data_IF_765158509991
#
_entry.id   IF_765158509991
#
_cell.length_a   1.000
_cell.length_b   1.000
_cell.length_c   1.000
_cell.angle_alpha   90.00
_cell.angle_beta   90.00
_cell.angle_gamma   90.00
#
_symmetry.space_group_name_H-M   'P 1'
#
loop_
_entity.id
_entity.type
_entity.pdbx_description
1 polymer ?
#
# COMPACT_ATOMS: atom_id res chain seq x y z
N UNK A 1 22.45 -8.51 -7.76
CA UNK A 1 21.23 -8.97 -8.21
C UNK A 1 20.73 -9.26 -7.55
N UNK A 2 19.74 -8.64 -7.06
CA UNK A 2 18.68 -8.96 -5.93
C UNK A 2 17.11 -9.17 -6.90
N UNK A 3 17.19 -10.37 -6.99
CA UNK A 3 15.52 -11.10 -6.67
C UNK A 3 15.24 -11.05 -5.80
N UNK A 4 14.30 -9.71 -5.85
CA UNK A 4 13.05 -10.03 -5.47
C UNK A 4 12.14 -11.48 -5.62
N UNK A 5 11.37 -11.89 -4.52
CA UNK A 5 10.01 -12.84 -4.73
C UNK A 5 9.47 -11.93 -4.15
N UNK A 6 8.50 -10.90 -5.37
CA UNK A 6 7.28 -9.99 -5.08
C UNK A 6 6.62 -11.19 -4.92
N UNK A 7 6.01 -10.41 -3.37
CA UNK A 7 4.48 -11.07 -3.36
C UNK A 7 3.89 -9.74 -3.94
N UNK A 8 2.34 -10.00 -5.29
CA UNK A 8 1.41 -9.25 -5.58
C UNK A 8 2.54 -8.50 -6.40
N UNK A 9 1.38 -8.08 -7.76
CA UNK A 9 2.09 -6.94 -8.94
C UNK A 9 2.18 -5.58 -8.07
N UNK A 10 3.73 -5.16 -8.66
CA UNK A 10 4.01 -3.88 -7.45
C UNK A 10 3.35 -2.74 -8.72
N UNK A 11 3.21 -2.92 -9.88
CA UNK A 11 3.03 -2.12 -10.87
C UNK A 11 1.59 -1.67 -11.09
N UNK A 12 0.59 -2.64 -10.41
CA UNK A 12 -0.72 -2.11 -10.29
C UNK A 12 -1.02 -1.39 -9.11
N UNK A 13 -0.07 -1.68 -7.98
CA UNK A 13 -0.47 -0.57 -7.15
C UNK A 13 -0.38 0.31 -7.05
N UNK A 14 1.33 0.91 -7.61
CA UNK A 14 1.93 1.84 -7.95
C UNK A 14 0.82 2.69 -8.72
N UNK A 15 0.45 2.09 -9.42
CA UNK A 15 -0.65 2.78 -11.02
C UNK A 15 -2.09 3.56 -9.93
N UNK A 16 -2.45 2.49 -9.16
CA UNK A 16 -4.07 2.88 -8.22
C UNK A 16 -3.53 3.86 -7.23
N UNK A 17 -2.55 3.85 -6.31
CA UNK A 17 -1.98 5.02 -5.61
C UNK A 17 -1.61 6.47 -6.38
N UNK A 18 -1.46 6.14 -7.64
CA UNK A 18 -0.98 7.16 -8.46
C UNK A 18 -2.13 7.93 -8.92
N UNK A 19 -2.97 6.77 -9.43
CA UNK A 19 -4.49 7.26 -9.96
C UNK A 19 -5.95 7.98 -9.30
N UNK A 20 -5.67 7.65 -7.47
CA UNK A 20 -6.08 8.16 -6.51
C UNK A 20 -5.75 9.88 -6.54
N UNK A 21 -4.69 10.18 -6.88
CA UNK A 21 -4.15 11.64 -6.81
C UNK A 21 -5.03 12.30 -8.10
N UNK A 22 -6.13 11.44 -8.41
CA UNK A 22 -6.69 11.94 -10.23
C UNK A 22 -5.46 12.24 -11.37
N UNK A 23 -4.84 11.59 -11.27
CA UNK A 23 -3.59 11.87 -12.56
C UNK A 23 -4.24 10.42 -13.60
N UNK A 24 -4.71 10.75 -14.62
CA UNK A 24 -5.24 10.10 -15.63
C UNK A 24 -6.72 9.51 -15.41
N UNK A 25 -7.59 9.76 -14.31
CA UNK A 25 -8.99 9.94 -14.18
C UNK A 25 -9.73 10.63 -14.72
N UNK A 26 -11.13 10.59 -14.78
CA UNK A 26 -11.60 11.37 -15.32
C UNK A 26 -12.35 12.32 -14.60
N UNK A 27 -11.72 12.39 -12.96
CA UNK A 27 -12.48 13.03 -12.11
C UNK A 27 -11.70 14.47 -11.45
N UNK A 28 -12.57 15.35 -10.60
CA UNK A 28 -12.04 16.89 -10.53
C UNK A 28 -11.04 16.79 -9.14
N UNK A 29 -10.52 15.19 -8.42
CA UNK A 29 -9.49 14.76 -8.31
C UNK A 29 -8.27 15.50 -7.94
N UNK A 30 -8.02 15.99 -9.26
CA UNK A 30 -6.88 15.25 -9.82
C UNK A 30 -6.19 17.67 -9.26
N UNK A 31 -7.42 18.27 -9.48
CA UNK A 31 -7.57 19.44 -8.77
C UNK A 31 -7.59 20.11 -7.71
N UNK A 32 -8.47 19.23 -7.22
CA UNK A 32 -8.56 19.17 -5.61
C UNK A 32 -7.27 18.27 -4.30
N UNK A 33 -6.61 17.54 -5.30
CA UNK A 33 -5.13 17.14 -4.85
C UNK A 33 -4.07 18.16 -5.36
N UNK A 34 -4.21 18.81 -5.79
CA UNK A 34 -3.16 19.87 -6.08
C UNK A 34 -3.31 21.20 -5.86
N UNK A 35 -4.61 21.55 -5.20
CA UNK A 35 -4.86 22.32 -4.74
C UNK A 35 -4.95 22.07 -3.17
N UNK A 36 -4.63 21.04 -2.59
CA UNK A 36 -4.72 20.71 -1.21
C UNK A 36 -2.87 20.50 -1.12
N UNK A 37 -2.86 20.21 -1.98
CA UNK A 37 -1.07 20.52 -1.47
C UNK A 37 -0.40 21.57 -1.65
N UNK A 38 -1.07 22.76 -2.23
CA UNK A 38 -0.83 24.08 -2.43
C UNK A 38 -1.22 25.17 -0.91
N UNK A 39 -2.60 24.45 -0.82
CA UNK A 39 -3.02 25.48 0.39
C UNK A 39 -2.78 25.10 1.80
N UNK A 40 -2.60 23.52 1.70
CA UNK A 40 -2.46 23.29 3.47
C UNK A 40 -1.30 22.66 3.60
N UNK A 41 -0.52 21.67 2.60
CA UNK A 41 0.85 21.62 2.93
C UNK A 41 2.01 22.58 2.65
N UNK A 42 1.07 23.92 2.29
CA UNK A 42 2.56 24.97 1.68
C UNK A 42 3.75 24.60 0.17
N UNK A 43 3.16 23.32 -0.46
CA UNK A 43 4.00 23.05 -1.33
C UNK A 43 3.68 24.28 -2.57
N UNK A 44 4.45 25.03 -2.88
CA UNK A 44 3.37 25.86 -3.54
C UNK A 44 3.70 25.43 -5.00
N UNK A 45 4.29 25.08 -5.97
CA UNK A 45 4.13 24.46 -7.22
C UNK A 45 3.88 22.89 -7.24
N UNK A 46 2.25 22.78 -5.91
CA UNK A 46 1.65 21.70 -5.76
C UNK A 46 2.20 20.01 -6.43
N UNK A 47 1.49 19.91 -6.91
CA UNK A 47 1.83 18.22 -7.75
C UNK A 47 3.12 18.21 -8.56
N UNK A 48 3.87 19.10 -8.78
CA UNK A 48 5.16 19.36 -9.51
C UNK A 48 6.27 19.85 -8.55
N UNK A 49 5.92 19.86 -7.59
CA UNK A 49 6.89 20.19 -5.64
C UNK A 49 7.42 18.74 -5.32
N UNK A 50 9.42 19.03 -6.16
CA UNK A 50 9.87 17.80 -6.10
C UNK A 50 9.91 18.12 -4.54
N UNK A 51 10.19 16.61 -3.66
CA UNK A 51 10.23 16.20 -2.62
C UNK A 51 11.51 15.39 -2.55
N UNK A 52 12.71 16.22 -1.61
CA UNK A 52 14.23 15.03 -1.10
C UNK A 52 14.09 14.67 -0.11
N UNK A 53 14.43 13.49 -0.16
CA UNK A 53 15.08 13.01 0.93
C UNK A 53 16.72 12.32 0.88
N UNK A 54 17.56 12.01 1.54
CA UNK A 54 18.83 11.47 1.51
C UNK A 54 19.44 10.88 0.16
N UNK A 55 18.35 10.23 -0.37
CA UNK A 55 18.76 9.28 -1.63
C UNK A 55 17.94 9.82 -2.98
N UNK A 56 16.68 10.51 -2.73
CA UNK A 56 15.75 10.71 -3.95
C UNK A 56 15.32 11.95 -4.09
N UNK A 57 14.62 12.96 -4.99
CA UNK A 57 14.22 13.58 -4.88
C UNK A 57 12.58 13.50 -6.23
N UNK A 58 11.62 13.80 -5.89
CA UNK A 58 10.46 12.96 -6.50
C UNK A 58 9.78 13.83 -6.28
N UNK A 59 8.24 13.97 -7.02
CA UNK A 59 7.08 14.54 -6.47
C UNK A 59 5.94 13.58 -5.67
N UNK A 60 5.13 14.09 -5.08
CA UNK A 60 4.23 13.53 -4.46
C UNK A 60 4.05 12.24 -4.53
N UNK A 61 3.23 12.21 -6.03
CA UNK A 61 2.90 11.04 -6.97
C UNK A 61 3.92 10.13 -6.55
N UNK A 62 5.49 10.02 -6.99
CA UNK A 62 6.36 8.95 -7.06
C UNK A 62 6.89 8.55 -5.59
N UNK A 63 6.56 9.29 -4.54
CA UNK A 63 7.22 8.86 -3.58
C UNK A 63 5.45 8.13 -2.79
N UNK A 64 4.28 8.72 -3.59
CA UNK A 64 3.33 7.23 -3.28
C UNK A 64 3.16 6.30 -3.64
N UNK A 65 3.78 6.08 -5.19
CA UNK A 65 4.13 5.12 -5.77
C UNK A 65 5.63 4.24 -5.25
N UNK A 66 6.35 4.45 -4.65
CA UNK A 66 7.38 4.32 -3.80
C UNK A 66 6.86 3.55 -2.96
N UNK A 67 5.88 3.98 -1.86
CA UNK A 67 5.06 3.49 -0.90
C UNK A 67 4.50 2.11 -1.19
N UNK A 68 3.82 2.20 -2.71
CA UNK A 68 2.92 1.21 -3.22
C UNK A 68 3.84 0.05 -2.88
N UNK A 69 4.87 0.03 -3.79
CA UNK A 69 5.88 -0.75 -4.06
C UNK A 69 6.53 -1.53 -2.81
N UNK A 70 6.81 -0.52 -2.11
CA UNK A 70 8.12 -1.01 -0.51
C UNK A 70 6.76 -1.62 0.46
N UNK A 71 5.45 -1.91 0.21
CA UNK A 71 4.49 -2.58 1.25
C UNK A 71 5.01 -3.58 1.23
N UNK A 72 5.29 -4.17 0.01
CA UNK A 72 6.19 -5.51 -0.72
C UNK A 72 7.22 -6.16 -0.28
N UNK A 73 7.91 -5.26 0.39
CA UNK A 73 9.49 -4.98 0.57
C UNK A 73 9.94 -6.79 1.65
N UNK A 74 10.47 -7.48 0.80
CA UNK A 74 10.60 -8.75 2.13
C UNK A 74 10.90 -9.98 1.28
N UNK A 75 11.79 -10.98 2.23
CA UNK A 75 11.99 -12.50 1.57
C UNK A 75 10.96 -13.44 2.18
N UNK A 76 10.26 -14.24 1.31
CA UNK A 76 9.53 -15.28 1.88
C UNK A 76 10.13 -16.12 3.05
N UNK A 77 11.14 -16.62 2.78
CA UNK A 77 11.82 -16.83 4.18
C UNK A 77 12.30 -16.50 5.30
N UNK A 78 12.10 -14.63 5.23
CA UNK A 78 11.75 -13.50 6.28
C UNK A 78 10.54 -13.38 6.70
N UNK A 79 10.81 -13.71 8.06
CA UNK A 79 9.11 -13.18 8.93
C UNK A 79 9.03 -11.86 8.96
N UNK A 80 9.70 -11.12 8.38
CA UNK A 80 9.69 -9.23 8.65
C UNK A 80 9.06 -9.29 7.37
N UNK A 81 9.00 -10.11 6.43
CA UNK A 81 8.49 -9.04 4.81
C UNK A 81 7.19 -9.13 5.45
N UNK A 82 6.95 -8.15 5.02
CA UNK A 82 5.57 -7.27 4.67
C UNK A 82 4.33 -7.61 4.23
N UNK A 83 4.78 -8.27 3.14
CA UNK A 83 3.01 -9.14 2.57
C UNK A 83 2.83 -9.66 3.62
N UNK A 84 3.67 -10.69 4.63
CA UNK A 84 3.04 -11.46 5.58
C UNK A 84 1.61 -10.76 6.01
N UNK A 85 1.44 -9.60 6.24
CA UNK A 85 0.42 -8.85 7.14
C UNK A 85 -0.37 -7.76 5.93
N UNK A 86 -0.34 -8.51 4.70
CA UNK A 86 -1.53 -7.99 3.90
C UNK A 86 -2.56 -8.82 4.09
N UNK A 87 -2.55 -9.75 4.69
CA UNK A 87 -4.03 -10.33 5.19
C UNK A 87 -4.84 -10.02 6.21
N UNK A 88 -6.29 -10.00 5.95
CA UNK A 88 -7.46 -9.55 6.98
C UNK A 88 -8.65 -10.47 6.62
N UNK A 89 -8.91 -11.73 7.28
CA UNK A 89 -10.74 -12.96 6.93
C UNK A 89 -11.59 -12.03 8.33
N UNK A 90 -12.35 -11.40 7.76
CA UNK A 90 -13.28 -10.98 8.72
C UNK A 90 -14.34 -11.87 9.21
N UNK A 91 -14.15 -12.78 8.47
CA UNK A 91 -14.78 -14.06 9.79
C UNK A 91 -14.12 -14.39 10.59
N UNK A 92 -12.94 -14.31 11.20
CA UNK A 92 -12.17 -14.58 12.03
C UNK A 92 -12.13 -13.77 13.21
N UNK A 93 -12.12 -14.02 14.43
CA UNK A 93 -11.45 -13.65 15.42
C UNK A 93 -10.31 -12.42 15.24
N UNK A 94 -10.23 -11.64 15.49
CA UNK A 94 -9.16 -10.43 15.37
C UNK A 94 -7.66 -11.14 15.78
N UNK A 95 -7.60 -12.24 16.52
CA UNK A 95 -6.48 -12.46 16.96
C UNK A 95 -6.43 -13.94 16.05
N UNK A 96 -7.37 -13.87 15.12
CA UNK A 96 -6.74 -15.06 13.61
C UNK A 96 -7.36 -14.66 12.69
N UNK A 97 -7.42 -13.26 12.77
CA UNK A 97 -7.73 -12.68 11.31
C UNK A 97 -6.53 -12.47 10.51
N UNK A 98 -5.21 -12.37 11.00
CA UNK A 98 -4.46 -12.18 9.90
C UNK A 98 -3.66 -13.57 9.72
N UNK A 99 -2.95 -13.35 8.72
CA UNK A 99 -2.58 -14.97 7.82
C UNK A 99 -1.74 -15.73 8.60
N UNK A 100 -2.21 -16.57 8.74
CA UNK A 100 -1.83 -18.16 9.29
C UNK A 100 -0.47 -18.58 8.85
N UNK A 101 0.99 -18.78 9.02
CA UNK A 101 2.52 -19.25 7.44
C UNK A 101 2.51 -20.69 8.35
N UNK A 102 2.69 -21.47 7.55
CA UNK A 102 3.68 -22.44 8.33
C UNK A 102 4.89 -23.07 7.31
N UNK A 103 4.88 -24.29 7.36
CA UNK A 103 6.10 -25.32 6.73
C UNK A 103 5.49 -24.76 5.51
N UNK A 104 6.82 -24.58 4.46
CA UNK A 104 8.22 -24.30 4.25
C UNK A 104 8.69 -22.97 4.67
N UNK A 105 8.02 -22.13 4.61
CA UNK A 105 8.38 -20.71 4.62
C UNK A 105 8.29 -20.51 6.19
N UNK A 106 8.02 -21.14 6.95
CA UNK A 106 8.34 -21.34 8.41
C UNK A 106 8.74 -22.28 9.60
N UNK A 107 9.28 -22.81 10.28
CA UNK A 107 9.85 -23.81 10.75
C UNK A 107 8.47 -24.26 11.89
N UNK A 108 8.18 -23.45 12.18
CA UNK A 108 6.85 -23.15 13.27
C UNK A 108 5.70 -22.06 12.53
N UNK A 109 4.26 -22.53 12.96
CA UNK A 109 3.09 -22.08 12.55
C UNK A 109 3.46 -20.58 12.74
N UNK A 110 3.00 -19.70 12.34
CA UNK A 110 3.24 -18.24 13.00
C UNK A 110 1.84 -17.33 12.42
N UNK A 111 1.50 -16.77 12.85
CA UNK A 111 0.27 -15.75 12.97
C UNK A 111 0.53 -14.64 12.61
N UNK A 112 0.43 -13.92 11.88
CA UNK A 112 0.72 -12.32 11.82
C UNK A 112 -0.13 -11.46 12.10
N UNK A 113 0.12 -10.23 12.45
CA UNK A 113 -1.15 -9.20 12.84
C UNK A 113 -2.00 -9.06 11.59
N UNK A 114 -3.50 -9.20 11.56
CA UNK A 114 -4.38 -8.31 9.99
C UNK A 114 -3.92 -7.16 9.72
N UNK A 115 -3.88 -7.18 8.01
CA UNK A 115 -3.71 -6.28 7.82
C UNK A 115 -3.93 -5.09 8.18
N UNK A 116 -5.64 -4.66 9.17
CA UNK A 116 -6.03 -3.50 8.91
C UNK A 116 -5.57 -3.14 10.51
N UNK A 117 -5.24 -4.10 11.59
CA UNK A 117 -4.33 -3.31 12.63
C UNK A 117 -2.42 -3.44 12.31
N UNK A 118 -2.14 -4.08 11.34
CA UNK A 118 -0.92 -3.73 11.04
C UNK A 118 -0.72 -1.92 10.36
N UNK A 119 -1.62 -1.95 9.21
CA UNK A 119 -1.81 -0.32 9.40
C UNK A 119 -1.75 0.72 10.41
N UNK A 120 -2.53 0.57 11.18
CA UNK A 120 -2.67 1.30 12.70
C UNK A 120 -1.92 0.97 13.66
N UNK A 121 -0.91 0.20 13.80
CA UNK A 121 0.03 0.07 14.72
C UNK A 121 0.61 1.16 15.16
N UNK A 122 0.57 1.03 16.24
CA UNK A 122 1.44 2.50 17.16
C UNK A 122 3.03 1.86 17.26
N UNK A 123 3.21 0.40 16.73
CA UNK A 123 4.56 -0.17 16.49
C UNK A 123 4.52 -1.14 15.41
N UNK A 124 5.19 -0.87 14.48
CA UNK A 124 5.31 -2.03 13.41
C UNK A 124 6.45 -2.65 13.89
N UNK A 125 6.62 -3.12 14.77
CA UNK A 125 7.84 -4.17 15.47
C UNK A 125 7.26 -5.41 16.02
N UNK A 126 5.41 -5.30 16.43
CA UNK A 126 5.02 -6.30 17.09
C UNK A 126 4.86 -7.72 16.65
N UNK A 127 5.09 -8.15 16.14
CA UNK A 127 5.39 -9.38 15.45
C UNK A 127 6.30 -10.59 15.28
N UNK A 128 7.64 -9.60 14.81
CA UNK A 128 8.61 -10.47 14.66
C UNK A 128 9.95 -9.74 14.48
N UNK A 129 10.13 -8.39 15.70
CA UNK A 129 10.49 -7.21 15.14
C UNK A 129 10.32 -6.43 14.49
N UNK A 130 11.04 -4.95 14.00
CA UNK A 130 11.00 -4.18 12.80
C UNK A 130 10.46 -4.85 11.26
N UNK A 131 9.48 -4.55 10.75
CA UNK A 131 9.53 -4.99 9.58
C UNK A 131 10.72 -4.23 8.55
N UNK A 132 10.43 -5.02 7.46
CA UNK A 132 11.85 -4.53 6.03
C UNK A 132 11.51 -3.28 5.88
N UNK A 133 12.33 -2.41 5.85
CA UNK A 133 11.86 -0.43 5.28
C UNK A 133 11.54 -0.46 6.44
N UNK A 134 11.27 -0.44 7.53
CA UNK A 134 10.99 0.78 8.60
C UNK A 134 9.19 0.71 8.96
N UNK A 135 8.46 1.79 9.61
CA UNK A 135 7.35 1.73 10.20
C UNK A 135 7.08 3.01 9.31
N UNK A 136 5.93 2.42 8.66
CA UNK A 136 4.82 3.48 7.78
C UNK A 136 3.24 3.36 8.18
N UNK A 137 2.95 3.07 9.31
CA UNK A 137 1.61 3.29 9.81
C UNK A 137 1.06 4.42 9.97
N UNK A 138 -0.45 4.52 10.15
CA UNK A 138 -1.07 5.32 9.85
C UNK A 138 -0.63 6.68 10.79
N UNK A 139 -0.63 5.76 12.48
CA UNK A 139 0.28 6.92 13.15
C UNK A 139 1.52 7.87 12.83
N UNK A 140 2.70 7.08 12.11
CA UNK A 140 3.52 7.59 11.15
C UNK A 140 3.28 8.92 10.17
N UNK A 141 2.00 8.54 9.92
CA UNK A 141 2.06 9.84 8.23
C UNK A 141 0.85 10.42 9.52
N UNK A 142 0.26 10.34 10.32
CA UNK A 142 -0.34 11.52 11.52
C UNK A 142 1.18 12.36 11.65
N UNK A 143 1.67 11.65 12.20
CA UNK A 143 3.02 12.57 13.22
C UNK A 143 4.17 13.14 11.85
N UNK A 144 4.11 12.73 10.78
CA UNK A 144 4.81 13.17 9.17
C UNK A 144 4.18 14.16 8.95
N UNK A 145 2.60 14.59 8.54
CA UNK A 145 2.19 15.67 8.47
C UNK A 145 1.79 16.79 9.58
N UNK A 146 1.96 16.28 10.80
CA UNK A 146 2.23 17.66 11.55
C UNK A 146 3.40 17.97 11.58
N UNK A 147 4.77 17.25 11.67
CA UNK A 147 6.23 17.72 11.14
C UNK A 147 6.11 18.40 9.82
N UNK A 148 5.81 18.21 8.65
CA UNK A 148 5.19 18.75 7.57
C UNK A 148 4.94 20.81 7.63
N UNK A 149 3.89 20.41 8.78
CA UNK A 149 3.54 21.63 8.72
C UNK A 149 3.97 22.76 10.37
N UNK A 150 5.05 22.05 10.83
CA UNK A 150 5.50 22.80 11.80
C UNK A 150 6.75 22.70 12.53
N UNK A 151 7.46 22.01 11.42
CA UNK A 151 8.82 22.59 11.64
C UNK A 151 9.76 23.80 10.66
N UNK A 152 10.02 24.15 11.54
CA UNK A 152 10.96 25.04 10.59
C UNK A 152 11.99 25.30 9.45
N UNK A 153 13.28 24.30 9.61
CA UNK A 153 14.10 23.99 8.92
C UNK A 153 13.42 23.37 7.85
N UNK A 154 13.67 24.35 6.58
CA UNK A 154 12.99 23.58 4.65
C UNK A 154 12.70 22.16 4.54
N UNK A 155 14.50 22.13 4.51
CA UNK A 155 14.97 21.09 4.27
C UNK A 155 14.39 19.64 4.84
N UNK A 156 14.37 19.67 6.33
CA UNK A 156 13.80 18.66 7.05
C UNK A 156 12.23 18.99 6.75
N UNK A 157 11.71 20.13 6.74
CA UNK A 157 10.15 19.58 6.26
C UNK A 157 9.71 19.55 4.82
N UNK A 158 10.67 19.15 3.55
CA UNK A 158 10.62 18.14 2.39
C UNK A 158 10.76 17.08 2.88
N UNK A 159 12.09 16.64 3.53
CA UNK A 159 12.15 15.14 4.10
C UNK A 159 10.98 14.56 4.49
N UNK A 160 10.41 15.19 5.82
CA UNK A 160 9.30 14.63 5.97
C UNK A 160 7.89 14.71 5.48
N UNK A 161 7.55 15.55 4.46
CA UNK A 161 6.56 15.59 3.36
C UNK A 161 7.12 14.37 2.36
N UNK A 162 8.25 14.48 2.18
CA UNK A 162 8.30 12.46 1.61
C UNK A 162 8.01 11.66 2.11
N UNK A 163 8.55 11.32 2.81
CA UNK A 163 8.04 10.66 4.16
C UNK A 163 6.73 10.08 4.25
N UNK A 164 5.84 11.19 4.26
CA UNK A 164 4.80 11.29 4.25
C UNK A 164 3.48 11.02 3.56
N UNK A 165 4.08 11.16 1.74
CA UNK A 165 3.69 10.55 0.77
C UNK A 165 4.25 9.13 0.91
N UNK A 166 5.07 8.68 1.27
CA UNK A 166 5.93 7.34 0.93
C UNK A 166 4.96 6.07 2.22
N UNK A 167 4.55 6.59 3.61
CA UNK A 167 3.77 6.50 4.25
C UNK A 167 2.05 5.98 4.07
N UNK A 168 1.89 7.14 3.41
CA UNK A 168 0.49 7.20 3.05
C UNK A 168 0.18 6.10 1.71
N UNK A 169 1.76 6.15 0.99
CA UNK A 169 1.59 5.03 -0.02
C UNK A 169 1.48 3.60 0.31
N UNK A 170 2.22 3.34 1.33
CA UNK A 170 2.25 1.74 1.98
C UNK A 170 0.81 1.31 2.48
N UNK A 171 0.11 2.70 3.02
CA UNK A 171 -0.95 2.62 4.02
C UNK A 171 -2.22 2.48 2.73
N UNK A 172 -2.04 3.01 1.71
CA UNK A 172 -3.08 2.38 0.47
C UNK A 172 -2.79 1.34 -0.05
N UNK A 173 -1.93 1.20 -0.30
CA UNK A 173 -1.41 -0.55 -0.78
C UNK A 173 -1.99 -1.48 0.44
N UNK A 174 -1.99 -1.40 1.57
CA UNK A 174 -2.87 -2.40 2.45
C UNK A 174 -4.47 -2.02 2.10
N UNK A 175 -5.15 -1.04 2.25
CA UNK A 175 -6.63 -0.88 1.67
C UNK A 175 -7.14 -1.20 0.29
N UNK A 176 -6.25 -1.24 -0.44
CA UNK A 176 -6.67 -2.09 -1.88
C UNK A 176 -6.32 -3.42 -2.02
N UNK A 177 -5.27 -3.71 -0.76
CA UNK A 177 -5.52 -5.42 -0.77
C UNK A 177 -6.46 -5.98 -0.10
N UNK A 178 -7.31 -5.07 0.75
CA UNK A 178 -8.54 -5.32 0.98
C UNK A 178 -9.81 -5.36 0.72
N UNK A 179 -9.90 -5.18 -1.04
CA UNK A 179 -10.49 -5.63 -1.78
C UNK A 179 -10.21 -6.57 -2.81
N UNK A 180 -8.66 -7.40 -2.67
CA UNK A 180 -8.46 -8.45 -3.50
C UNK A 180 -9.10 -9.81 -2.68
N UNK A 181 -10.75 -10.67 -3.59
CA UNK A 181 -10.77 -12.40 -2.56
C UNK A 181 -9.82 -12.73 -1.88
N UNK A 182 -8.66 -12.94 -2.27
CA UNK A 182 -7.14 -13.74 -1.87
C UNK A 182 -7.16 -13.18 -0.36
N UNK A 183 -6.56 -11.74 -0.27
CA UNK A 183 -6.35 -11.44 0.89
C UNK A 183 -7.26 -11.25 1.74
N UNK A 184 -8.56 -11.40 1.67
CA UNK A 184 -9.88 -11.62 2.65
C UNK A 184 -10.25 -13.02 2.79
N UNK A 185 -9.30 -14.06 2.37
CA UNK A 185 -9.64 -15.09 2.56
C UNK A 185 -8.46 -15.79 3.11
N UNK A 186 -7.19 -15.74 3.16
CA UNK A 186 -5.60 -16.03 4.03
C UNK A 186 -5.20 -17.03 3.20
N UNK A 187 -5.57 -16.46 1.82
CA UNK A 187 -5.03 -17.81 0.52
C UNK A 187 -3.78 -16.94 -0.17
N UNK A 188 -2.68 -17.36 0.41
CA UNK A 188 -1.11 -16.89 0.28
C UNK A 188 -0.38 -18.03 -0.49
N UNK A 189 -0.12 -17.28 -2.39
CA UNK A 189 0.03 -18.20 -3.08
C UNK A 189 1.72 -17.35 -3.53
N UNK A 190 2.33 -17.76 -2.75
CA UNK A 190 4.09 -17.54 -2.47
C UNK A 190 4.51 -18.44 -3.91
N UNK A 191 3.99 -19.52 -4.42
CA UNK A 191 4.76 -19.46 -5.66
C UNK A 191 4.06 -19.57 -6.93
N UNK A 192 2.92 -18.94 -6.72
CA UNK A 192 2.00 -18.08 -8.15
C UNK A 192 3.51 -17.27 -9.18
N UNK A 193 4.63 -16.91 -8.50
CA UNK A 193 5.45 -17.18 -9.42
C UNK A 193 6.52 -17.40 -9.89
N UNK A 194 6.58 -18.29 -9.19
CA UNK A 194 7.32 -19.60 -9.38
C UNK A 194 6.86 -20.67 -10.68
N UNK A 195 5.41 -21.03 -10.33
CA UNK A 195 4.82 -21.40 -11.50
C UNK A 195 4.55 -20.76 -13.09
N UNK A 196 4.13 -19.38 -12.49
CA UNK A 196 4.00 -18.82 -13.96
C UNK A 196 5.80 -18.07 -14.47
N UNK A 197 6.53 -17.94 -14.30
CA UNK A 197 7.72 -17.57 -14.67
C UNK A 197 8.46 -18.48 -15.04
N UNK A 198 8.64 -19.75 -13.79
CA UNK A 198 9.98 -20.32 -14.31
C UNK A 198 9.18 -21.64 -15.08
N UNK A 199 8.19 -21.63 -14.64
CA UNK A 199 7.36 -23.17 -15.17
C UNK A 199 6.81 -22.53 -16.50
N UNK A 200 6.35 -21.60 -16.82
CA UNK A 200 5.42 -20.57 -17.61
C UNK A 200 3.90 -21.56 -18.34
N UNK A 201 3.83 -21.93 -16.60
CA UNK A 201 2.25 -22.29 -16.84
C UNK A 201 1.19 -20.79 -16.72
N UNK A 202 0.54 -21.06 -18.03
CA UNK A 202 -0.38 -19.95 -18.20
C UNK A 202 -1.87 -19.57 -17.50
N UNK A 203 -2.00 -21.26 -17.21
CA UNK A 203 -3.15 -21.37 -16.53
C UNK A 203 -2.98 -21.56 -14.81
N UNK A 204 -1.32 -21.16 -14.03
CA UNK A 204 -1.09 -20.89 -13.21
C UNK A 204 -1.07 -19.22 -12.66
N UNK A 205 -1.98 -18.68 -12.11
CA UNK A 205 -1.92 -17.69 -11.11
C UNK A 205 -2.87 -16.86 -10.66
N UNK A 206 -3.21 -16.02 -9.63
CA UNK A 206 -4.08 -15.66 -8.68
C UNK A 206 -4.44 -14.67 -9.91
N UNK A 207 -5.50 -13.96 -9.22
CA UNK A 207 -6.20 -12.88 -9.36
C UNK A 207 -5.53 -11.82 -9.84
N UNK A 208 -4.36 -11.29 -9.60
CA UNK A 208 -3.27 -10.28 -9.39
C UNK A 208 -3.00 -10.05 -10.81
N UNK A 209 -1.97 -11.30 -10.97
CA UNK A 209 -1.59 -11.82 -12.42
C UNK A 209 -2.47 -11.64 -13.43
N UNK A 210 -3.67 -12.11 -13.50
CA UNK A 210 -4.62 -11.83 -14.49
C UNK A 210 -4.53 -10.05 -14.36
N UNK A 211 -4.80 -9.38 -13.79
CA UNK A 211 -5.06 -7.80 -13.52
C UNK A 211 -3.57 -7.33 -14.20
N UNK A 212 -2.43 -7.78 -13.76
CA UNK A 212 -1.21 -7.37 -14.37
C UNK A 212 -1.34 -7.64 -16.03
N UNK A 213 -1.84 -8.67 -16.35
CA UNK A 213 -1.86 -9.32 -17.84
C UNK A 213 -2.50 -7.81 -18.68
N UNK A 214 -3.71 -7.81 -17.94
CA UNK A 214 -4.86 -7.00 -18.23
C UNK A 214 -4.30 -5.26 -19.20
N UNK A 215 -3.61 -4.92 -17.26
CA UNK A 215 -2.75 -3.56 -17.53
C UNK A 215 -1.06 -3.95 -18.76
N UNK A 216 -0.37 -4.80 -18.75
CA UNK A 216 0.12 -4.83 -19.95
C UNK A 216 -0.76 -5.10 -21.18
N UNK A 217 -1.34 -5.06 -21.32
CA UNK A 217 -1.98 -5.62 -22.52
C UNK A 217 -2.86 -4.13 -23.10
N UNK A 218 -3.42 -3.79 -22.08
CA UNK A 218 -3.74 -1.97 -22.43
C UNK A 218 -3.03 -0.76 -22.37
N UNK A 219 -1.92 -1.11 -21.69
CA UNK A 219 -1.29 -0.23 -20.96
C UNK A 219 -2.06 0.81 -20.33
N UNK A 220 -1.14 1.97 -19.49
CA UNK A 220 -1.73 2.44 -17.99
C UNK A 220 -2.87 3.41 -18.17
N UNK A 221 -2.73 3.96 -19.10
CA UNK A 221 -3.82 5.17 -19.48
C UNK A 221 -5.39 4.55 -20.15
N UNK A 222 -5.19 3.20 -20.74
CA UNK A 222 -6.38 2.55 -21.01
C UNK A 222 -6.83 1.60 -19.75
N UNK A 223 -6.19 0.99 -18.87
CA UNK A 223 -6.01 0.28 -18.08
C UNK A 223 -6.81 1.01 -16.64
N UNK A 224 -6.41 2.63 -16.99
CA UNK A 224 -6.92 3.33 -15.67
C UNK A 224 -8.53 4.09 -16.33
N UNK A 225 -8.86 4.06 -17.55
CA UNK A 225 -9.96 4.78 -18.48
C UNK A 225 -11.06 3.63 -18.56
N UNK A 226 -10.42 2.42 -17.94
CA UNK A 226 -11.23 0.99 -17.92
C UNK A 226 -11.56 0.61 -16.67
N UNK A 227 -11.06 0.04 -16.00
CA UNK A 227 -10.89 -0.32 -14.56
C UNK A 227 -11.25 0.06 -13.67
N UNK A 228 -10.28 1.70 -13.44
CA UNK A 228 -10.25 2.10 -12.32
C UNK A 228 -11.32 3.93 -12.31
N UNK A 229 -11.60 3.90 -13.57
CA UNK A 229 -12.81 5.46 -13.95
C UNK A 229 -13.93 5.23 -13.52
N UNK A 230 -14.64 4.49 -12.72
CA UNK A 230 -16.02 5.20 -12.07
C UNK A 230 -15.90 4.95 -10.29
N UNK A 231 -16.32 6.51 -9.88
CA UNK A 231 -15.51 6.96 -8.85
C UNK A 231 -15.46 5.54 -7.75
N UNK A 232 -14.09 6.12 -7.90
CA UNK A 232 -13.27 5.53 -5.98
C UNK A 232 -13.34 6.38 -4.98
N UNK A 233 -14.63 6.84 -4.62
CA UNK A 233 -14.68 7.67 -3.59
C UNK A 233 -15.63 6.17 -2.38
N UNK A 234 -15.70 7.18 -1.16
CA UNK A 234 -16.87 6.95 -0.38
C UNK A 234 -18.34 6.52 -0.98
N UNK A 235 -18.91 5.65 -1.23
CA UNK A 235 -20.03 5.05 -1.76
C UNK A 235 -21.17 6.13 -1.32
N UNK A 236 -22.22 6.49 -1.78
CA UNK A 236 -23.66 7.13 -0.84
C UNK A 236 -23.76 6.34 0.32
N UNK A 237 -23.51 6.95 1.75
CA UNK A 237 -23.55 5.80 2.74
C UNK A 237 -22.14 5.50 3.43
N UNK A 238 -21.68 5.88 3.10
CA UNK A 238 -19.59 5.36 3.93
C UNK A 238 -19.46 6.11 5.33
N UNK A 239 -20.29 7.66 5.53
CA UNK A 239 -20.57 8.39 6.77
C UNK A 239 -21.55 8.02 7.75
N UNK A 240 -22.36 7.04 7.15
CA UNK A 240 -23.68 6.43 7.77
C UNK A 240 -22.92 4.73 8.56
N UNK A 241 -21.92 4.30 8.27
CA UNK A 241 -21.52 3.42 8.48
C UNK A 241 -21.14 3.43 9.89
N UNK A 242 -21.63 2.47 11.37
CA UNK A 242 -21.08 2.68 12.44
C UNK A 242 -19.86 1.79 12.94
N UNK A 243 -19.16 2.64 13.62
CA UNK A 243 -17.82 1.79 14.05
C UNK A 243 -18.56 0.23 14.40
N UNK A 244 -17.51 -0.83 13.94
CA UNK A 244 -17.68 -2.36 14.39
C UNK A 244 -17.86 -2.11 16.16
N UNK A 245 -19.06 -3.23 16.93
CA UNK A 245 -19.06 -3.10 17.87
C UNK A 245 -18.02 -4.01 18.60
N UNK A 246 -18.20 -3.28 19.55
CA UNK A 246 -16.80 -3.75 20.19
C UNK A 246 -15.36 -3.25 20.54
N UNK A 247 -15.48 -1.94 19.26
CA UNK A 247 -13.83 -1.20 20.00
C UNK A 247 -14.27 0.09 20.90
N UNK A 248 -13.66 -0.11 22.01
CA UNK A 248 -13.55 1.46 23.03
C UNK A 248 -12.59 2.04 22.28
N UNK A 249 -13.69 3.58 22.28
CA UNK A 249 -13.42 4.72 21.64
C UNK A 249 -12.09 5.22 22.50
#
# INVERSE_FOLDING_TARGET
MSTSVDALNPSTHQLINVAATGKDTLDDYSTTFDRYLRDFLGLANGRETLLRTNTHMWTSEQWLAEGAEREDDGSPFSPKARFYRHFHNPLLPWSDAGLLTRYPFHLAPHQYTSAVRWMQADNQSTDDGSAIGGTWAWRDARRLQYLVLTTADARQREVYAADLFRALGQIMHLVVDASVPEHVRNDPHPTGTFTREVLRSRTAGNYEYWVSEQQARLGDAEFTARYLSAPIGPGAGFQQLAPPSGEGV
#
